data_IF_285888328523
#
_entry.id   IF_285888328523
#
_cell.length_a   1.000
_cell.length_b   1.000
_cell.length_c   1.000
_cell.angle_alpha   90.00
_cell.angle_beta   90.00
_cell.angle_gamma   90.00
#
_symmetry.space_group_name_H-M   'P 1'
#
loop_
_entity.id
_entity.type
_entity.pdbx_description
1 polymer ?
#
# COMPACT_ATOMS: atom_id res chain seq x y z
N UNK A 1 23.00 -5.00 -20.24
CA UNK A 1 22.04 -5.64 -19.17
C UNK A 1 22.29 -5.35 -17.50
N UNK A 2 22.03 -4.53 -16.70
CA UNK A 2 22.82 -4.25 -15.64
C UNK A 2 22.02 -4.74 -14.71
N UNK A 3 23.03 -6.29 -13.96
CA UNK A 3 22.40 -7.32 -13.18
C UNK A 3 21.96 -6.12 -12.07
N UNK A 4 20.62 -5.75 -11.36
CA UNK A 4 20.22 -5.94 -10.20
C UNK A 4 20.54 -7.04 -8.90
N UNK A 5 21.71 -6.10 -8.60
CA UNK A 5 22.28 -7.51 -7.27
C UNK A 5 20.92 -8.17 -6.15
N UNK A 6 20.90 -9.20 -6.69
CA UNK A 6 19.42 -9.80 -5.53
C UNK A 6 19.65 -9.62 -3.94
N UNK A 7 21.01 -9.64 -3.61
CA UNK A 7 21.39 -8.55 -2.55
C UNK A 7 21.13 -7.47 -2.23
N UNK A 8 21.04 -5.90 -3.22
CA UNK A 8 20.35 -4.69 -3.26
C UNK A 8 18.49 -5.04 -2.94
N UNK A 9 18.23 -5.83 -3.53
CA UNK A 9 16.59 -5.99 -3.69
C UNK A 9 16.28 -6.57 -2.11
N UNK A 10 16.94 -7.75 -1.72
CA UNK A 10 16.63 -8.45 -0.42
C UNK A 10 17.07 -7.65 0.81
N UNK A 11 17.80 -6.56 0.59
CA UNK A 11 18.17 -5.48 1.75
C UNK A 11 17.39 -4.57 2.29
N UNK A 12 17.08 -3.76 0.89
CA UNK A 12 16.25 -3.30 0.82
C UNK A 12 14.61 -3.75 1.41
N UNK A 13 13.85 -4.73 1.18
CA UNK A 13 12.75 -5.46 1.25
C UNK A 13 13.28 -5.50 2.30
N UNK A 14 14.27 -6.36 2.80
CA UNK A 14 14.63 -6.34 4.95
C UNK A 14 14.39 -4.87 5.38
N UNK A 15 14.82 -3.67 5.05
CA UNK A 15 14.65 -2.73 5.55
C UNK A 15 13.15 -1.65 5.28
N UNK A 16 12.85 -2.24 4.48
CA UNK A 16 11.29 -1.88 4.38
C UNK A 16 9.93 -2.82 5.16
N UNK A 17 10.71 -4.40 5.52
CA UNK A 17 9.87 -4.54 6.14
C UNK A 17 10.20 -4.19 7.66
N UNK A 18 11.65 -3.85 8.36
CA UNK A 18 11.52 -3.54 9.47
C UNK A 18 10.98 -1.99 9.59
N UNK A 19 11.26 -1.20 8.66
CA UNK A 19 10.43 0.23 9.21
C UNK A 19 8.95 0.42 8.66
N UNK A 20 8.24 -0.85 8.18
CA UNK A 20 6.86 -0.75 8.69
C UNK A 20 6.01 -1.49 9.70
N UNK A 21 7.32 -2.69 10.33
CA UNK A 21 6.52 -3.16 11.53
C UNK A 21 7.53 -2.03 12.64
N UNK A 22 8.32 -1.23 12.83
CA UNK A 22 8.62 -0.14 13.39
C UNK A 22 7.82 1.12 13.44
N UNK A 23 6.99 1.55 12.46
CA UNK A 23 5.89 2.56 12.42
C UNK A 23 4.53 1.91 12.93
N UNK A 24 4.17 0.21 12.73
CA UNK A 24 3.00 -0.11 13.14
C UNK A 24 3.36 -0.28 15.09
N UNK A 25 4.41 -0.46 15.55
CA UNK A 25 4.73 -0.54 16.45
C UNK A 25 4.40 0.85 17.31
N UNK A 26 5.53 1.55 16.94
CA UNK A 26 4.87 2.99 17.22
C UNK A 26 3.48 3.21 17.46
N UNK A 27 2.89 3.65 16.12
CA UNK A 27 1.06 3.97 16.13
C UNK A 27 0.50 3.21 17.05
N UNK A 28 1.15 1.61 17.54
CA UNK A 28 0.27 1.20 17.95
C UNK A 28 0.63 1.92 19.99
N UNK A 29 1.34 2.09 20.25
CA UNK A 29 1.76 2.55 21.61
C UNK A 29 1.84 3.73 21.35
N UNK A 30 1.62 4.54 20.37
CA UNK A 30 1.27 6.25 20.90
C UNK A 30 -0.11 6.58 20.88
N UNK A 31 -0.75 5.94 20.18
CA UNK A 31 -2.30 5.86 20.22
C UNK A 31 -3.09 4.94 21.54
N UNK A 32 -2.21 3.65 21.70
CA UNK A 32 -3.65 2.78 22.35
C UNK A 32 -3.80 3.74 23.92
N UNK A 33 -3.00 4.54 24.29
CA UNK A 33 -3.02 5.45 25.38
C UNK A 33 -4.45 6.06 25.07
N UNK A 34 -4.69 6.68 23.96
CA UNK A 34 -5.73 7.31 23.52
C UNK A 34 -7.30 6.55 23.14
N UNK A 35 -6.90 5.59 22.17
CA UNK A 35 -7.74 5.09 21.16
C UNK A 35 -8.18 3.55 22.00
N UNK A 36 -7.64 2.88 22.68
CA UNK A 36 -7.16 1.95 22.93
C UNK A 36 -6.50 0.91 21.54
N UNK A 37 -7.06 -0.25 21.37
CA UNK A 37 -5.80 -1.50 20.91
C UNK A 37 -6.74 -1.28 19.35
N UNK A 38 -7.15 -0.49 18.86
CA UNK A 38 -7.99 0.12 17.43
C UNK A 38 -7.50 1.66 16.91
N UNK A 39 -6.20 1.58 16.75
CA UNK A 39 -5.01 2.32 16.62
C UNK A 39 -5.28 2.78 14.66
N UNK A 40 -4.77 3.87 14.38
CA UNK A 40 -4.67 4.54 13.36
C UNK A 40 -3.33 4.15 12.47
N UNK A 41 -3.63 3.79 11.46
CA UNK A 41 -2.31 3.34 10.84
C UNK A 41 -1.91 4.25 9.91
N UNK A 42 -2.11 5.36 10.36
CA UNK A 42 -1.63 6.63 9.58
C UNK A 42 -0.44 7.11 8.89
N UNK A 43 0.72 6.32 9.15
CA UNK A 43 1.81 6.06 8.11
C UNK A 43 2.62 5.03 7.91
N UNK A 44 1.28 3.67 8.56
CA UNK A 44 2.25 2.29 8.23
C UNK A 44 1.19 2.39 6.83
N UNK A 45 0.10 2.21 6.73
CA UNK A 45 -0.57 2.87 5.50
C UNK A 45 -0.28 3.06 4.51
N UNK A 46 0.12 4.14 4.29
CA UNK A 46 1.14 4.95 3.17
C UNK A 46 2.54 4.53 2.95
N UNK A 47 3.17 3.72 3.69
CA UNK A 47 4.77 3.41 3.70
C UNK A 47 4.33 2.02 2.77
N UNK A 48 3.46 1.08 3.34
CA UNK A 48 3.14 0.25 2.43
C UNK A 48 2.63 0.07 1.45
N UNK A 49 1.76 0.89 1.15
CA UNK A 49 0.89 1.24 -0.22
C UNK A 49 2.06 2.09 -1.03
N UNK A 50 3.02 2.65 -0.52
CA UNK A 50 4.08 3.38 -1.55
C UNK A 50 5.19 2.10 -2.18
N UNK A 51 5.67 1.24 -1.31
CA UNK A 51 6.21 -0.13 -1.48
C UNK A 51 5.06 -0.42 -2.71
N UNK A 52 4.24 -1.37 -2.42
CA UNK A 52 3.37 -1.72 -3.39
C UNK A 52 3.31 -1.27 -4.78
N UNK A 53 3.08 0.20 -4.95
CA UNK A 53 3.07 1.17 -5.95
C UNK A 53 4.64 1.17 -6.84
N UNK A 54 5.62 1.05 -6.31
CA UNK A 54 6.74 1.46 -6.69
C UNK A 54 7.62 0.50 -7.08
N UNK A 55 7.89 0.50 -8.11
CA UNK A 55 8.56 -0.88 -8.81
C UNK A 55 8.14 -1.23 -9.48
N UNK A 56 8.32 -3.09 -9.43
CA UNK A 56 7.82 -3.85 -10.48
C UNK A 56 6.16 -4.60 -10.17
N UNK A 57 5.59 -5.26 -10.87
CA UNK A 57 4.54 -6.54 -10.25
C UNK A 57 4.53 -6.75 -8.76
N UNK A 58 5.51 -7.04 -9.00
CA UNK A 58 5.67 -8.72 -7.38
C UNK A 58 5.95 -7.47 -6.32
N UNK A 59 5.97 -6.42 -6.33
CA UNK A 59 5.97 -5.43 -5.29
C UNK A 59 4.57 -5.16 -4.72
N UNK A 60 3.71 -5.02 -5.40
CA UNK A 60 2.09 -5.24 -5.08
C UNK A 60 2.18 -6.26 -4.07
N UNK A 61 2.42 -7.40 -4.08
CA UNK A 61 1.75 -8.57 -3.18
C UNK A 61 2.86 -8.17 -1.92
N UNK A 62 4.41 -8.13 -2.39
CA UNK A 62 5.44 -7.87 -1.30
C UNK A 62 4.80 -6.77 -0.16
N UNK A 63 4.88 -5.39 -1.14
CA UNK A 63 4.12 -4.05 0.46
C UNK A 63 2.84 -4.68 0.97
N UNK A 64 2.19 -5.21 0.69
CA UNK A 64 0.60 -6.10 1.07
C UNK A 64 1.32 -6.96 2.18
N UNK A 65 2.28 -8.19 1.65
CA UNK A 65 2.36 -9.12 2.98
C UNK A 65 3.62 -8.98 3.50
N UNK A 66 3.56 -7.86 3.67
CA UNK A 66 5.19 -7.41 4.79
C UNK A 66 3.98 -6.68 5.70
N UNK A 67 2.88 -5.76 5.46
CA UNK A 67 2.37 -5.35 6.24
C UNK A 67 1.55 -6.21 6.95
N UNK A 68 0.63 -6.90 6.17
CA UNK A 68 -0.28 -8.42 7.05
C UNK A 68 0.86 -8.96 8.15
N UNK A 69 2.17 -9.61 7.35
CA UNK A 69 2.84 -10.00 8.10
C UNK A 69 3.43 -9.42 9.35
N UNK A 70 3.57 -8.32 9.54
CA UNK A 70 3.87 -7.28 10.59
C UNK A 70 2.53 -6.85 11.67
N UNK A 71 1.74 -6.98 11.10
CA UNK A 71 0.48 -7.20 11.63
C UNK A 71 0.22 -8.18 12.44
N UNK A 72 0.44 -8.91 11.97
CA UNK A 72 -0.01 -10.76 12.18
C UNK A 72 1.36 -10.78 13.66
N UNK A 73 2.35 -10.56 13.26
CA UNK A 73 3.16 -10.89 14.19
C UNK A 73 2.98 -9.66 16.09
N UNK A 74 2.39 -8.28 15.63
CA UNK A 74 2.45 -7.55 16.50
C UNK A 74 0.96 -7.37 17.24
N UNK A 75 0.04 -8.49 16.47
CA UNK A 75 -0.80 -8.62 17.52
C UNK A 75 -0.76 -10.10 18.43
N UNK A 76 0.12 -10.97 17.82
CA UNK A 76 1.07 -11.94 18.77
C UNK A 76 1.51 -11.25 19.88
N UNK A 77 1.71 -9.65 19.97
CA UNK A 77 3.04 -9.19 21.16
C UNK A 77 1.69 -8.48 22.04
N UNK A 78 0.47 -7.90 21.12
CA UNK A 78 -0.15 -7.32 22.06
C UNK A 78 -1.41 -7.90 22.99
N UNK A 79 -1.01 -9.39 22.28
CA UNK A 79 -2.74 -10.12 22.72
C UNK A 79 -3.87 -9.63 21.99
N UNK A 80 -4.10 -9.29 20.93
CA UNK A 80 -5.49 -8.52 20.63
C UNK A 80 -6.20 -9.39 19.46
N UNK A 81 -7.14 -10.55 20.60
CA UNK A 81 -8.04 -11.32 20.15
C UNK A 81 -8.44 -11.27 18.49
N UNK A 82 -8.90 -10.18 18.15
CA UNK A 82 -9.57 -10.02 16.77
C UNK A 82 -8.36 -10.71 15.87
N UNK A 83 -6.72 -9.70 15.37
CA UNK A 83 -6.05 -9.77 14.81
C UNK A 83 -5.42 -10.85 15.12
N UNK A 84 -5.36 -11.91 15.92
CA UNK A 84 -5.15 -12.96 15.78
C UNK A 84 -5.41 -14.39 15.67
N UNK A 85 -6.49 -13.65 14.36
CA UNK A 85 -6.95 -15.21 13.31
C UNK A 85 -6.05 -14.61 12.09
N UNK A 86 -5.10 -14.67 11.33
CA UNK A 86 -4.88 -14.72 10.03
C UNK A 86 -5.45 -14.20 8.94
N UNK A 87 -6.50 -14.79 8.92
CA UNK A 87 -7.17 -13.95 7.64
C UNK A 87 -7.65 -12.61 8.13
N UNK A 88 -8.14 -12.18 9.61
CA UNK A 88 -8.86 -10.92 9.84
C UNK A 88 -7.25 -9.86 9.94
N UNK A 89 -6.46 -10.28 9.80
CA UNK A 89 -4.81 -9.70 9.95
C UNK A 89 -4.11 -9.54 8.86
N UNK A 90 -3.78 -10.71 8.30
CA UNK A 90 -3.24 -10.53 6.85
C UNK A 90 -3.72 -10.44 5.61
N UNK A 91 -5.22 -11.20 5.14
CA UNK A 91 -5.80 -11.02 4.35
C UNK A 91 -5.71 -9.76 3.74
N UNK A 92 -6.97 -8.87 4.34
CA UNK A 92 -7.17 -7.24 4.24
C UNK A 92 -6.03 -6.93 3.90
N UNK A 93 -4.86 -6.70 4.44
CA UNK A 93 -3.39 -6.12 3.72
C UNK A 93 -2.70 -6.62 2.89
N UNK A 94 -2.94 -7.82 3.04
CA UNK A 94 -2.54 -8.18 0.87
C UNK A 94 -2.91 -7.24 0.22
N UNK A 95 -5.03 -7.42 0.03
CA UNK A 95 -5.39 -7.03 -0.91
C UNK A 95 -5.50 -5.58 -0.87
N UNK A 96 -4.62 -5.34 0.10
CA UNK A 96 -4.70 -3.35 -0.33
C UNK A 96 -3.12 -3.35 -1.23
N UNK A 97 -2.31 -3.76 -1.04
CA UNK A 97 -1.27 -3.60 -2.52
C UNK A 97 -1.54 -4.06 -3.80
N UNK A 98 -2.57 -5.30 -4.09
CA UNK A 98 -3.04 -5.32 -4.84
C UNK A 98 -3.99 -3.96 -5.37
N UNK A 99 -4.98 -3.65 -4.57
CA UNK A 99 -5.98 -3.04 -5.28
C UNK A 99 -5.08 -1.82 -5.34
N UNK A 100 -4.34 -0.76 -4.66
CA UNK A 100 -3.56 0.20 -4.72
C UNK A 100 -2.56 0.27 -6.06
N UNK A 101 -2.07 -1.03 -6.24
CA UNK A 101 -0.99 -1.05 -7.72
C UNK A 101 -2.05 -0.99 -8.64
N UNK A 102 -3.08 -2.15 -8.94
CA UNK A 102 -4.06 -1.39 -9.98
C UNK A 102 -4.57 -0.34 -10.32
N UNK A 103 -5.08 0.66 -9.42
CA UNK A 103 -5.37 1.98 -9.18
C UNK A 103 -4.59 3.16 -9.64
N UNK A 104 -3.48 2.81 -9.11
CA UNK A 104 -1.85 3.26 -9.31
C UNK A 104 -1.81 3.52 -11.34
N UNK A 105 -1.99 2.01 -11.87
CA UNK A 105 -1.46 1.93 -12.68
C UNK A 105 -3.17 2.31 -13.92
N UNK A 106 -4.10 2.23 -13.38
CA UNK A 106 -5.05 2.93 -14.41
C UNK A 106 -4.87 3.86 -14.36
N UNK A 107 -4.50 4.62 -13.05
CA UNK A 107 -4.56 6.45 -12.89
C UNK A 107 -3.34 6.88 -13.98
N UNK A 108 -2.53 5.99 -14.10
CA UNK A 108 -0.88 6.26 -14.73
C UNK A 108 -1.57 6.50 -15.89
N UNK A 109 -2.15 5.15 -16.72
CA UNK A 109 -2.43 4.72 -18.03
C UNK A 109 -3.46 6.38 -18.44
N UNK A 110 -4.66 6.50 -17.46
CA UNK A 110 -5.38 7.58 -17.67
C UNK A 110 -4.79 9.06 -18.19
N UNK A 111 -3.68 9.27 -17.59
CA UNK A 111 -2.92 10.68 -17.68
C UNK A 111 -1.59 10.59 -18.27
N UNK A 112 -1.52 9.56 -18.45
CA UNK A 112 -0.16 9.38 -19.77
C UNK A 112 0.15 10.64 -20.78
N UNK A 113 -0.68 11.44 -21.08
CA UNK A 113 -0.79 12.15 -21.87
C UNK A 113 -1.27 13.60 -21.32
N UNK A 114 -1.20 13.91 -19.98
CA UNK A 114 -1.67 14.64 -19.41
C UNK A 114 -0.35 15.84 -19.69
N UNK A 115 -0.76 17.50 -19.75
CA UNK A 115 0.65 18.03 -20.08
C UNK A 115 0.75 18.73 -18.17
N UNK A 116 0.07 18.80 -17.11
CA UNK A 116 0.34 18.68 -15.82
C UNK A 116 1.07 17.70 -15.17
N UNK A 117 2.34 18.23 -14.83
CA UNK A 117 3.23 17.29 -14.22
C UNK A 117 2.67 17.00 -13.13
N UNK A 118 1.71 17.17 -11.99
CA UNK A 118 1.09 16.97 -10.72
C UNK A 118 0.22 15.76 -11.57
N UNK A 119 -0.60 15.77 -12.32
CA UNK A 119 -1.73 15.03 -12.87
C UNK A 119 -0.98 13.59 -13.23
N UNK A 120 0.34 13.48 -13.72
CA UNK A 120 1.14 12.62 -14.36
C UNK A 120 1.88 11.89 -12.45
N UNK A 121 2.12 12.73 -11.85
CA UNK A 121 3.33 11.85 -10.87
C UNK A 121 2.54 12.30 -9.65
N UNK A 122 1.86 12.85 -9.13
CA UNK A 122 0.84 12.53 -7.81
C UNK A 122 -0.62 12.29 -7.45
N UNK A 123 -1.24 12.77 -8.77
CA UNK A 123 -2.31 12.14 -8.62
C UNK A 123 -2.85 10.46 -8.68
N UNK A 124 -2.19 10.06 -9.47
CA UNK A 124 -1.97 8.45 -9.39
C UNK A 124 -1.30 8.00 -8.42
N UNK A 125 -0.77 8.56 -7.39
CA UNK A 125 -0.26 8.02 -6.24
C UNK A 125 -1.18 8.00 -5.33
N UNK A 126 -1.62 9.35 -5.24
CA UNK A 126 -3.05 9.66 -3.89
C UNK A 126 -4.18 9.05 -4.20
N UNK A 127 -4.36 8.78 -5.46
CA UNK A 127 -6.10 7.83 -5.86
C UNK A 127 -5.18 6.44 -5.38
N UNK A 128 -4.23 5.95 -5.43
CA UNK A 128 -4.30 4.79 -4.78
C UNK A 128 -3.76 4.49 -3.74
N UNK A 129 -3.26 5.61 -3.05
CA UNK A 129 -3.36 5.67 -1.52
C UNK A 129 -4.48 5.48 -0.87
N UNK A 130 -5.87 6.38 -1.40
CA UNK A 130 -7.43 6.07 -0.90
C UNK A 130 -7.82 5.02 -1.30
N UNK A 131 -7.51 4.84 -2.30
CA UNK A 131 -7.87 3.19 -2.92
C UNK A 131 -7.22 2.30 -1.67
N UNK A 132 -6.46 1.91 -1.48
CA UNK A 132 -5.92 1.04 -0.51
C UNK A 132 -6.40 1.15 0.60
N UNK A 133 -6.28 2.32 1.24
CA UNK A 133 -6.97 2.62 2.86
C UNK A 133 -8.43 1.93 2.62
N UNK A 134 -9.03 2.77 1.78
CA UNK A 134 -10.73 1.80 1.56
C UNK A 134 -10.50 0.58 1.55
N UNK A 135 -9.76 -0.39 0.35
CA UNK A 135 -10.29 -1.69 0.48
C UNK A 135 -9.77 -2.34 2.39
N UNK A 136 -8.55 -1.55 2.52
CA UNK A 136 -8.67 -1.94 4.06
C UNK A 136 -9.49 -2.14 4.74
N UNK A 137 -9.88 -0.76 5.22
CA UNK A 137 -11.54 -0.97 6.13
C UNK A 137 -12.78 -1.60 5.45
N UNK A 138 -12.81 -1.78 4.46
CA UNK A 138 -14.06 -2.33 4.03
C UNK A 138 -13.89 -3.75 4.39
N UNK A 139 -12.39 -4.56 3.90
CA UNK A 139 -12.10 -6.14 4.36
C UNK A 139 -12.22 -6.63 5.89
N UNK A 140 -11.29 -4.75 6.23
CA UNK A 140 -11.13 -5.41 8.14
C UNK A 140 -13.04 -5.91 8.42
N UNK A 141 -13.74 -4.44 8.09
CA UNK A 141 -14.85 -4.11 8.76
C UNK A 141 -15.58 -5.58 8.23
N UNK A 142 -15.59 -6.34 7.16
CA UNK A 142 -16.24 -7.61 6.66
C UNK A 142 -15.82 -8.35 7.74
N UNK A 143 -14.56 -8.99 7.67
CA UNK A 143 -14.13 -9.58 8.69
C UNK A 143 -14.40 -9.76 9.85
N UNK A 144 -14.92 -8.38 10.63
CA UNK A 144 -15.47 -8.16 12.03
C UNK A 144 -16.63 -9.27 11.90
N UNK A 145 -17.29 -8.52 11.15
CA UNK A 145 -18.91 -8.81 11.11
C UNK A 145 -19.00 -10.40 10.84
N UNK A 146 -17.98 -10.91 10.36
CA UNK A 146 -17.96 -12.83 9.76
C UNK A 146 -17.33 -13.51 11.14
N UNK A 147 -16.16 -12.83 11.47
CA UNK A 147 -15.77 -13.57 12.41
C UNK A 147 -15.71 -12.84 14.21
N UNK A 148 -16.45 -12.36 14.51
CA UNK A 148 -17.01 -11.69 15.72
C UNK A 148 -18.86 -11.32 16.24
N UNK A 149 -19.17 -11.50 17.13
CA UNK A 149 -20.24 -11.05 17.41
C UNK A 149 -20.96 -9.68 17.00
N UNK A 150 -22.16 -9.33 16.20
CA UNK A 150 -22.63 -8.53 15.59
C UNK A 150 -22.43 -7.20 16.51
N UNK A 151 -22.65 -7.49 17.82
CA UNK A 151 -22.59 -6.43 18.66
C UNK A 151 -21.18 -5.20 19.00
N UNK A 152 -20.26 -6.45 18.92
CA UNK A 152 -19.25 -5.98 19.09
C UNK A 152 -18.28 -5.37 18.18
N UNK A 153 -18.78 -6.56 16.87
CA UNK A 153 -18.66 -5.66 15.31
C UNK A 153 -19.16 -4.40 15.19
N UNK A 154 -20.20 -4.47 15.40
CA UNK A 154 -20.39 -2.52 15.16
C UNK A 154 -19.75 -1.47 15.96
N UNK A 155 -19.40 -2.03 17.31
CA UNK A 155 -18.89 -0.76 17.78
C UNK A 155 -17.59 -0.63 17.36
N UNK A 156 -16.64 -1.76 17.50
CA UNK A 156 -15.00 -1.97 16.37
C UNK A 156 -15.00 -1.17 15.37
N UNK A 157 -16.11 -1.66 14.35
CA UNK A 157 -16.13 -0.96 13.02
C UNK A 157 -16.79 0.86 13.19
N UNK A 158 -17.16 1.35 14.46
CA UNK A 158 -17.62 2.75 14.65
C UNK A 158 -15.79 3.63 14.83
N UNK A 159 -15.06 2.52 15.89
CA UNK A 159 -14.23 3.10 15.99
C UNK A 159 -12.99 3.31 14.84
N UNK A 160 -12.60 2.27 14.05
CA UNK A 160 -12.27 2.46 12.95
C UNK A 160 -12.70 2.82 11.81
N UNK A 161 -13.97 3.39 11.91
CA UNK A 161 -14.27 4.75 10.91
C UNK A 161 -13.98 5.86 11.37
N UNK A 162 -13.97 6.05 12.25
CA UNK A 162 -13.22 7.13 13.00
C UNK A 162 -11.84 7.61 12.79
N UNK A 163 -10.99 6.50 12.69
CA UNK A 163 -9.54 6.67 12.39
C UNK A 163 -9.51 6.81 10.64
N UNK A 164 -10.38 6.09 10.03
CA UNK A 164 -10.41 6.25 8.70
C UNK A 164 -10.23 7.69 7.94
N UNK A 165 -10.94 8.52 8.74
CA UNK A 165 -10.70 9.92 8.19
C UNK A 165 -9.25 10.18 8.09
N UNK A 166 -8.64 9.91 9.20
CA UNK A 166 -6.75 10.27 9.35
C UNK A 166 -6.21 9.33 8.61
N UNK A 167 -6.41 7.95 8.29
CA UNK A 167 -5.88 7.59 7.21
C UNK A 167 -6.10 7.61 5.74
N UNK A 168 -7.16 8.30 5.08
CA UNK A 168 -7.70 9.16 3.98
C UNK A 168 -6.46 9.69 3.51
N UNK A 169 -6.07 10.61 4.78
CA UNK A 169 -5.65 12.04 4.59
C UNK A 169 -4.22 11.77 4.36
N UNK A 170 -4.01 10.92 5.65
CA UNK A 170 -2.71 10.71 5.73
C UNK A 170 -2.17 10.09 3.81
N UNK A 171 -2.58 8.87 3.40
CA UNK A 171 -2.48 8.31 2.50
C UNK A 171 -2.91 9.07 1.29
N UNK A 172 -3.60 9.98 0.97
CA UNK A 172 -3.61 11.42 0.01
C UNK A 172 -2.06 11.62 -0.02
N UNK A 173 -2.11 12.29 0.81
CA UNK A 173 -0.49 12.95 1.31
C UNK A 173 0.83 12.42 0.90
N UNK A 174 0.72 11.30 1.97
CA UNK A 174 2.04 10.66 2.36
C UNK A 174 2.30 9.69 1.17
N UNK A 175 1.52 8.61 0.59
CA UNK A 175 1.71 7.92 -0.67
C UNK A 175 2.48 8.75 -1.64
N UNK A 176 2.25 9.60 -2.64
CA UNK A 176 3.05 10.72 -2.99
C UNK A 176 4.47 10.63 -3.41
N UNK A 177 4.39 11.10 -1.43
CA UNK A 177 6.25 11.92 -1.36
C UNK A 177 7.14 10.53 -0.98
N UNK A 178 5.91 9.09 -0.28
CA UNK A 178 7.18 8.37 -0.02
C UNK A 178 7.15 7.19 -0.84
N UNK A 179 6.44 7.57 -2.25
CA UNK A 179 6.43 6.82 -3.54
C UNK A 179 7.98 7.63 -4.39
N UNK A 180 7.93 9.15 -4.24
CA UNK A 180 8.93 9.68 -4.94
C UNK A 180 10.34 9.38 -3.83
N UNK A 181 10.34 9.12 -3.26
CA UNK A 181 11.59 9.01 -2.28
C UNK A 181 12.19 7.70 -2.41
N UNK A 182 11.23 6.39 -2.79
CA UNK A 182 11.51 4.71 -2.60
C UNK A 182 11.87 5.34 -4.09
N UNK A 183 11.73 5.81 -5.61
CA UNK A 183 11.91 6.15 -6.56
C UNK A 183 13.30 6.48 -6.72
N UNK A 184 13.69 7.25 -6.00
CA UNK A 184 14.85 7.84 -6.11
C UNK A 184 15.78 6.98 -5.10
N UNK A 185 15.70 6.51 -4.15
CA UNK A 185 16.99 5.72 -3.86
C UNK A 185 17.01 4.29 -4.13
N UNK A 186 15.69 3.98 -4.72
CA UNK A 186 15.85 2.59 -5.64
C UNK A 186 16.79 2.42 -7.16
N UNK A 187 16.89 3.76 -7.71
CA UNK A 187 17.51 3.78 -8.91
C UNK A 187 15.97 3.77 -10.16
N UNK A 188 14.81 3.78 -9.49
CA UNK A 188 13.37 3.14 -10.57
C UNK A 188 12.96 4.71 -11.27
N UNK A 189 13.59 5.98 -11.41
CA UNK A 189 13.69 6.93 -12.10
C UNK A 189 14.01 6.69 -13.72
N UNK A 190 14.64 5.34 -14.20
CA UNK A 190 14.54 4.76 -15.88
C UNK A 190 13.65 3.80 -16.12
N UNK A 191 13.04 3.06 -15.09
CA UNK A 191 12.34 2.05 -15.51
C UNK A 191 11.10 2.58 -16.29
N UNK A 192 10.51 3.71 -15.79
CA UNK A 192 9.05 3.69 -16.31
C UNK A 192 8.96 4.61 -17.34
N UNK A 193 10.14 5.10 -17.66
CA UNK A 193 10.66 5.80 -18.99
C UNK A 193 10.84 4.35 -20.00
N UNK A 194 11.25 3.30 -19.97
CA UNK A 194 11.90 1.94 -20.85
C UNK A 194 10.82 1.47 -20.81
N UNK A 195 9.48 1.19 -19.70
CA UNK A 195 8.40 0.27 -20.42
C UNK A 195 7.33 1.09 -20.56
N UNK A 196 7.22 2.26 -20.65
CA UNK A 196 6.72 3.62 -21.45
C UNK A 196 6.71 3.81 -22.82
N UNK A 197 8.33 3.46 -23.64
CA UNK A 197 8.79 3.49 -24.60
C UNK A 197 8.62 2.07 -25.51
N UNK A 198 8.97 0.78 -24.93
CA UNK A 198 8.75 -0.50 -25.18
C UNK A 198 6.94 -1.10 -25.30
N UNK A 199 6.21 -0.10 -24.71
CA UNK A 199 4.93 -0.29 -25.25
C UNK A 199 4.68 0.74 -26.40
N UNK A 200 5.30 1.84 -26.26
CA UNK A 200 4.41 2.81 -27.36
C UNK A 200 5.72 2.18 -28.77
N UNK A 201 6.97 1.52 -29.03
CA UNK A 201 7.30 0.76 -30.00
C UNK A 201 6.69 -0.61 -30.69
N UNK A 202 5.58 -1.31 -29.54
CA UNK A 202 5.37 -2.19 -29.71
C UNK A 202 3.55 -1.87 -29.95
N UNK A 203 2.96 -0.75 -29.52
CA UNK A 203 1.57 -0.06 -31.03
C UNK A 203 2.14 0.81 -32.13
N UNK A 204 3.33 1.06 -32.32
CA UNK A 204 4.19 1.58 -33.24
C UNK A 204 4.16 0.37 -34.59
N UNK A 205 4.71 -0.72 -34.29
CA UNK A 205 4.83 -1.67 -35.10
C UNK A 205 3.75 -2.67 -35.50
N UNK A 206 2.31 -2.54 -34.64
CA UNK A 206 1.27 -3.26 -34.71
C UNK A 206 0.58 -2.20 -35.80
N UNK A 207 0.90 -0.99 -35.66
CA UNK A 207 -0.18 -0.04 -36.80
C UNK A 207 0.71 0.26 -37.79
N UNK A 208 1.68 -0.44 -38.46
CA UNK A 208 2.93 -0.72 -39.83
C UNK A 208 2.24 -1.75 -40.14
N UNK A 209 2.21 -2.77 -39.54
CA UNK A 209 1.93 -4.21 -39.64
C UNK A 209 0.40 -4.14 -40.55
N UNK A 210 -0.56 -3.36 -39.82
CA UNK A 210 -1.97 -3.86 -40.70
C UNK A 210 -2.13 -3.12 -41.70
N UNK A 211 -1.16 -2.27 -42.18
CA UNK A 211 -1.74 -1.21 -43.43
C UNK A 211 -0.96 -1.59 -44.65
#
# INVERSE_FOLDING_TARGET
>A
MNKRSVARDVAFLGVMLALVFVFLLVETFLFSALLGNFTPAALTLPLAIAVSVTGDKRNMFIGGTLLGFSSFLLAILIANPIFLNPLVSIAPRFFIGIAAYFVCLLFKKLFKNAKSGFLRNVLPYSVAGVAGVLTNTVLVVTMLWIFTSSSLAEVIATILLVNFVAEIISAAVLVPVISRVIRNIYGVGYHEKSDSFEVADEKGETDIENR
#
